data_IF_810599536306
#
_entry.id   IF_810599536306
#
_cell.length_a   1.000
_cell.length_b   1.000
_cell.length_c   1.000
_cell.angle_alpha   90.00
_cell.angle_beta   90.00
_cell.angle_gamma   90.00
#
_symmetry.space_group_name_H-M   'P 1'
#
loop_
_entity.id
_entity.type
_entity.pdbx_description
1 polymer ?
#
# COMPACT_ATOMS: atom_id res chain seq x y z
N UNK A 1 -29.70 -2.42 12.72
CA UNK A 1 -30.35 -1.54 12.59
C UNK A 1 -30.33 -0.12 12.57
N UNK A 2 -31.00 0.98 11.39
CA UNK A 2 -30.54 2.22 11.85
C UNK A 2 -31.85 2.50 11.90
N UNK A 3 -32.72 2.89 12.96
CA UNK A 3 -34.19 3.30 12.72
C UNK A 3 -34.72 4.17 13.87
N UNK A 4 -35.61 5.24 13.85
CA UNK A 4 -35.65 6.19 14.62
C UNK A 4 -36.73 5.31 16.05
N UNK A 5 -36.38 5.61 17.10
CA UNK A 5 -36.81 4.77 18.11
C UNK A 5 -36.67 3.61 18.30
N UNK A 6 -35.49 3.07 17.75
CA UNK A 6 -35.56 1.42 18.24
C UNK A 6 -35.28 1.55 19.65
N UNK A 7 -36.17 0.49 20.27
CA UNK A 7 -35.87 -0.38 21.89
C UNK A 7 -34.54 -0.55 21.87
N UNK A 8 -33.99 -0.64 23.26
CA UNK A 8 -32.94 -0.92 23.89
C UNK A 8 -33.19 -2.70 23.75
N UNK A 9 -31.88 -3.38 23.28
CA UNK A 9 -32.30 -4.47 23.76
C UNK A 9 -30.59 -5.01 24.05
N UNK A 10 -30.22 -3.89 24.79
CA UNK A 10 -28.61 -4.40 25.23
C UNK A 10 -27.80 -3.11 25.80
N UNK A 11 -26.81 -3.12 25.99
CA UNK A 11 -26.06 -1.73 26.23
C UNK A 11 -26.22 -0.39 25.00
N UNK A 12 -26.85 0.50 25.85
CA UNK A 12 -27.02 1.88 25.66
C UNK A 12 -25.70 2.71 25.57
N UNK A 13 -26.12 3.69 24.66
CA UNK A 13 -24.46 4.49 24.38
C UNK A 13 -24.91 5.94 24.40
N UNK A 14 -25.56 6.69 25.49
CA UNK A 14 -26.19 8.55 25.20
C UNK A 14 -24.90 9.13 24.33
N UNK A 15 -25.87 9.12 23.35
CA UNK A 15 -24.41 10.20 22.23
C UNK A 15 -24.78 11.56 22.68
N UNK A 16 -25.90 12.13 23.00
CA UNK A 16 -26.09 13.37 23.37
C UNK A 16 -26.10 14.29 22.39
N UNK A 17 -26.61 13.87 21.24
CA UNK A 17 -26.77 14.84 19.92
C UNK A 17 -25.58 14.75 19.21
N UNK A 18 -23.98 14.12 19.44
CA UNK A 18 -23.27 13.50 18.72
C UNK A 18 -23.55 12.79 17.64
N UNK A 19 -22.52 13.48 16.60
CA UNK A 19 -22.61 12.56 15.30
C UNK A 19 -21.95 10.88 15.48
N UNK A 20 -22.57 9.63 14.92
CA UNK A 20 -21.85 8.77 15.25
C UNK A 20 -21.88 8.30 13.49
N UNK A 21 -20.28 7.91 13.53
CA UNK A 21 -20.04 7.80 12.27
C UNK A 21 -19.29 5.89 12.25
N UNK A 22 -19.06 5.43 10.98
CA UNK A 22 -18.41 4.14 11.18
C UNK A 22 -16.77 4.89 11.00
N UNK A 23 -15.50 3.63 12.12
CA UNK A 23 -14.21 4.19 11.78
C UNK A 23 -13.46 4.53 10.46
N UNK A 24 -12.80 5.42 10.41
CA UNK A 24 -11.78 5.93 9.00
C UNK A 24 -11.39 4.75 8.32
N UNK A 25 -11.32 4.82 7.11
CA UNK A 25 -10.53 3.65 6.62
C UNK A 25 -9.44 4.66 6.12
N UNK A 26 -8.00 3.86 6.16
CA UNK A 26 -6.55 4.87 5.63
C UNK A 26 -6.47 3.49 4.39
N UNK A 27 -6.68 3.70 3.11
CA UNK A 27 -6.58 3.06 2.15
C UNK A 27 -5.37 3.44 1.34
N UNK A 28 -4.32 3.73 1.96
CA UNK A 28 -3.02 4.10 1.18
C UNK A 28 -1.82 4.85 2.38
N UNK A 29 -0.79 3.91 2.97
CA UNK A 29 0.09 4.44 3.55
C UNK A 29 1.12 3.78 3.50
N UNK A 30 2.30 4.05 4.00
CA UNK A 30 4.17 3.07 3.86
C UNK A 30 4.43 3.24 5.11
N UNK A 31 3.93 2.29 6.00
CA UNK A 31 4.14 2.21 7.57
C UNK A 31 5.67 2.04 7.72
N UNK A 32 6.28 1.00 6.78
CA UNK A 32 7.97 0.52 6.77
C UNK A 32 8.23 1.74 6.53
N UNK A 33 8.53 2.47 5.87
CA UNK A 33 9.16 4.12 5.76
C UNK A 33 8.51 4.87 6.35
N UNK A 34 7.77 4.95 7.28
CA UNK A 34 7.43 6.01 8.17
C UNK A 34 8.10 6.83 9.25
N UNK A 35 8.32 8.02 9.22
CA UNK A 35 9.11 9.00 10.38
C UNK A 35 10.63 8.57 9.65
N UNK A 36 10.75 8.93 8.51
CA UNK A 36 12.44 8.61 8.14
C UNK A 36 12.53 9.95 7.88
N UNK A 37 12.44 10.73 7.58
CA UNK A 37 12.34 12.46 7.35
C UNK A 37 13.59 13.01 7.70
N UNK A 38 14.25 12.99 8.90
CA UNK A 38 15.21 13.27 9.57
C UNK A 38 16.65 12.06 9.13
N UNK A 39 16.35 11.09 8.42
CA UNK A 39 16.90 10.13 8.17
C UNK A 39 17.63 10.38 6.32
N UNK A 40 16.80 11.23 6.09
CA UNK A 40 16.82 11.23 4.29
C UNK A 40 17.04 12.63 3.99
N UNK A 41 18.58 12.33 3.94
CA UNK A 41 19.47 14.04 3.29
C UNK A 41 18.94 14.75 2.50
N UNK A 42 19.05 16.60 2.81
CA UNK A 42 18.26 17.35 1.55
C UNK A 42 19.24 17.12 0.61
N UNK A 43 18.58 16.36 -0.29
CA UNK A 43 19.97 16.68 -1.81
C UNK A 43 20.56 18.37 -1.87
N UNK A 44 21.52 18.00 -2.35
CA UNK A 44 22.45 19.45 -2.78
C UNK A 44 21.44 20.48 -3.71
N UNK A 45 20.80 19.15 -4.53
CA UNK A 45 20.14 19.87 -5.92
C UNK A 45 18.67 19.32 -5.86
N UNK A 46 17.90 20.14 -6.47
CA UNK A 46 16.63 19.46 -6.36
C UNK A 46 15.76 18.83 -7.37
N UNK A 47 16.86 18.07 -8.30
CA UNK A 47 17.00 17.43 -9.15
C UNK A 47 17.06 15.72 -8.16
N UNK A 48 17.34 15.41 -7.07
CA UNK A 48 16.95 13.90 -6.60
C UNK A 48 15.63 13.78 -6.24
N UNK A 49 15.42 12.28 -6.89
CA UNK A 49 14.01 12.11 -6.70
C UNK A 49 13.79 11.47 -5.00
N UNK A 50 12.69 11.81 -4.54
CA UNK A 50 12.23 11.31 -3.35
C UNK A 50 12.80 9.63 -3.04
N UNK A 51 12.47 8.75 -4.24
CA UNK A 51 12.43 7.65 -3.78
C UNK A 51 13.72 7.23 -3.85
N UNK A 52 15.41 8.12 -4.13
CA UNK A 52 16.51 7.32 -4.19
C UNK A 52 16.57 7.75 -3.22
N UNK A 53 16.32 8.75 -2.34
CA UNK A 53 16.70 9.30 -0.85
C UNK A 53 16.13 7.97 0.10
N UNK A 54 14.59 7.97 0.35
CA UNK A 54 14.42 6.65 1.11
C UNK A 54 15.24 5.41 0.85
N UNK A 55 15.52 4.92 -0.90
CA UNK A 55 16.59 3.84 -1.14
C UNK A 55 17.37 3.59 -0.26
N UNK A 56 18.46 5.33 -0.30
CA UNK A 56 19.80 5.29 0.25
C UNK A 56 19.74 4.85 1.72
N UNK A 57 18.74 5.32 2.30
CA UNK A 57 18.36 4.86 4.05
C UNK A 57 18.09 3.54 4.43
N UNK A 58 17.44 2.59 3.04
CA UNK A 58 16.80 1.15 3.62
C UNK A 58 17.75 0.75 3.91
N UNK A 59 18.56 0.45 4.09
CA UNK A 59 19.77 -0.73 4.10
C UNK A 59 20.27 -0.72 5.83
N UNK A 60 19.87 0.74 6.37
CA UNK A 60 20.03 1.04 7.82
C UNK A 60 18.70 0.16 8.64
N UNK A 61 17.48 -0.06 7.91
CA UNK A 61 15.92 -0.36 8.52
C UNK A 61 16.24 -2.02 9.14
N UNK A 62 16.14 -1.63 10.53
CA UNK A 62 16.00 -3.43 11.30
C UNK A 62 14.88 -3.58 10.85
N UNK A 63 14.42 -4.65 11.49
CA UNK A 63 13.00 -4.99 11.99
C UNK A 63 12.56 -4.06 13.33
N UNK A 64 12.96 -3.90 14.45
CA UNK A 64 12.54 -3.36 15.35
C UNK A 64 12.56 -1.89 14.82
N UNK A 65 13.62 -1.22 14.17
CA UNK A 65 13.37 -0.23 13.97
C UNK A 65 12.01 0.15 13.40
N UNK A 66 12.22 -0.57 12.00
CA UNK A 66 10.11 -0.34 11.55
C UNK A 66 9.29 -0.66 12.10
N UNK A 67 9.41 -1.73 13.05
CA UNK A 67 8.29 -2.06 14.52
C UNK A 67 8.04 -0.64 14.97
N UNK A 68 9.08 0.14 15.50
CA UNK A 68 8.90 0.87 16.60
C UNK A 68 8.31 2.51 15.96
N UNK A 69 8.72 2.56 14.63
CA UNK A 69 8.41 3.65 14.14
C UNK A 69 6.86 3.62 13.39
N UNK A 70 6.35 2.47 12.98
CA UNK A 70 5.33 2.07 12.30
C UNK A 70 4.12 2.16 13.17
N UNK A 71 4.50 1.68 14.68
CA UNK A 71 3.70 1.73 16.28
C UNK A 71 3.17 2.93 16.48
N UNK A 72 4.23 3.79 16.45
CA UNK A 72 3.99 5.26 16.67
C UNK A 72 2.43 5.74 15.70
N UNK A 73 3.07 5.88 14.56
CA UNK A 73 2.24 6.11 13.31
C UNK A 73 0.95 5.46 13.21
N UNK A 74 0.39 4.33 13.63
CA UNK A 74 -0.76 3.16 13.94
C UNK A 74 -1.16 3.60 15.44
N UNK A 75 -0.77 4.37 16.11
CA UNK A 75 -1.20 4.38 17.33
C UNK A 75 -1.95 6.20 17.15
N UNK A 76 -1.27 7.23 16.46
CA UNK A 76 -1.65 8.33 15.81
C UNK A 76 -3.13 8.08 14.68
N UNK A 77 -3.31 7.03 14.10
CA UNK A 77 -4.12 6.59 13.51
C UNK A 77 -5.81 6.22 14.16
N UNK A 78 -5.32 5.16 15.06
CA UNK A 78 -6.15 4.65 15.99
C UNK A 78 -6.76 5.92 16.75
N UNK A 79 -6.33 6.88 17.38
CA UNK A 79 -6.49 8.27 18.48
C UNK A 79 -7.41 8.74 17.76
N UNK A 80 -7.23 9.24 16.13
CA UNK A 80 -7.94 9.67 15.04
C UNK A 80 -9.07 9.30 14.39
N UNK A 81 -9.22 7.68 14.87
CA UNK A 81 -10.93 6.78 14.41
C UNK A 81 -10.42 6.06 13.66
N UNK A 82 -9.46 5.62 13.31
CA UNK A 82 -8.77 4.85 11.87
C UNK A 82 -9.24 3.83 12.25
N UNK A 83 -9.86 2.68 12.24
CA UNK A 83 -10.05 1.15 12.22
C UNK A 83 -9.74 0.31 10.97
N UNK A 84 -9.46 0.68 9.76
CA UNK A 84 -9.24 -0.23 8.94
C UNK A 84 -7.79 0.72 8.03
N UNK A 85 -6.98 -0.26 7.81
CA UNK A 85 -6.04 0.39 7.31
C UNK A 85 -4.95 -0.75 6.12
N UNK A 86 -4.98 -0.21 5.00
CA UNK A 86 -3.96 -0.70 4.24
C UNK A 86 -2.07 -0.27 3.61
N UNK A 87 -1.25 -0.81 4.05
CA UNK A 87 -0.14 -0.67 4.51
C UNK A 87 0.87 -0.97 3.15
N UNK A 88 1.59 -0.18 1.99
CA UNK A 88 2.21 -0.86 1.58
C UNK A 88 3.48 -1.17 1.96
N UNK A 89 4.52 -2.22 1.49
CA UNK A 89 5.65 -2.93 2.02
C UNK A 89 6.30 -2.58 1.09
N UNK A 90 7.53 -2.06 0.90
CA UNK A 90 8.32 -2.31 -0.21
C UNK A 90 9.80 -3.42 0.26
N UNK A 91 9.60 -4.68 -1.19
CA UNK A 91 10.22 -5.31 -0.91
C UNK A 91 11.53 -5.33 -1.82
N UNK A 92 12.26 -4.62 -2.24
CA UNK A 92 13.28 -4.34 -2.54
C UNK A 92 14.50 -5.27 -1.98
N UNK A 93 15.46 -5.06 -2.49
CA UNK A 93 16.40 -6.16 -1.71
C UNK A 93 17.27 -4.91 -0.56
N UNK A 94 17.21 -4.13 -0.71
CA UNK A 94 17.88 -2.55 -0.06
C UNK A 94 17.01 -3.28 1.31
N UNK A 95 15.63 -3.43 1.08
CA UNK A 95 14.96 -3.64 2.60
C UNK A 95 14.60 -5.17 2.68
N UNK A 96 14.77 -5.99 1.75
CA UNK A 96 14.21 -7.54 2.08
C UNK A 96 12.69 -7.76 2.71
N UNK A 97 12.56 -9.04 3.53
CA UNK A 97 11.77 -9.06 4.34
C UNK A 97 11.75 -8.30 5.62
N UNK A 98 12.65 -7.44 5.96
CA UNK A 98 12.73 -6.99 7.39
C UNK A 98 11.26 -6.10 7.50
N UNK A 99 10.93 -5.02 6.75
CA UNK A 99 10.22 -4.31 6.33
C UNK A 99 8.22 -5.13 7.21
N UNK A 100 8.30 -6.55 5.92
CA UNK A 100 7.17 -7.07 5.60
C UNK A 100 7.02 -8.03 7.89
N UNK A 101 7.64 -8.62 8.20
CA UNK A 101 7.92 -9.27 9.25
C UNK A 101 7.96 -8.09 10.84
N UNK A 102 8.51 -6.76 10.91
CA UNK A 102 7.47 -6.18 11.31
C UNK A 102 6.46 -5.78 11.62
N UNK A 103 5.91 -5.09 10.62
CA UNK A 103 4.35 -4.93 9.84
C UNK A 103 3.46 -6.60 10.05
N UNK A 104 3.90 -7.60 9.96
CA UNK A 104 2.76 -8.66 10.33
C UNK A 104 3.05 -8.45 11.94
N UNK A 105 4.10 -8.28 12.38
CA UNK A 105 4.19 -8.33 13.79
C UNK A 105 3.21 -7.40 14.21
N UNK A 106 3.20 -6.44 13.81
CA UNK A 106 2.66 -5.03 14.51
C UNK A 106 1.06 -5.20 14.07
N UNK A 107 0.61 -5.74 12.80
CA UNK A 107 -0.80 -6.30 13.27
C UNK A 107 -1.24 -6.94 13.61
N UNK A 108 -0.84 -8.26 13.99
CA UNK A 108 -0.84 -8.98 15.20
C UNK A 108 -1.33 -8.24 16.14
N UNK A 109 -0.25 -7.43 17.16
CA UNK A 109 -0.16 -6.75 17.78
C UNK A 109 -1.29 -6.30 18.37
N UNK A 110 -1.89 -5.01 16.99
CA UNK A 110 -2.98 -4.00 17.16
C UNK A 110 -4.52 -4.64 16.60
N UNK A 111 -4.53 -6.03 16.67
CA UNK A 111 -5.66 -6.34 15.65
C UNK A 111 -6.50 -6.17 16.83
N UNK A 112 -7.10 -5.69 17.93
CA UNK A 112 -7.37 -5.74 19.05
C UNK A 112 -8.33 -4.11 18.70
N UNK A 113 -7.63 -3.04 17.87
CA UNK A 113 -8.14 -1.66 17.71
C UNK A 113 -8.90 -1.35 16.33
N UNK A 114 -7.31 -2.54 15.44
CA UNK A 114 -7.42 -1.45 14.24
C UNK A 114 -6.86 -3.29 13.43
N UNK A 115 -7.57 -3.29 12.09
CA UNK A 115 -7.21 -4.17 10.78
C UNK A 115 -6.14 -3.51 10.22
N UNK A 116 -4.75 -4.04 10.27
CA UNK A 116 -3.80 -3.97 8.74
C UNK A 116 -3.79 -5.14 7.78
N UNK A 117 -3.96 -4.79 6.59
CA UNK A 117 -3.95 -5.54 5.83
C UNK A 117 -2.62 -4.98 5.08
N UNK A 118 -1.80 -6.13 4.60
CA UNK A 118 -0.16 -5.59 4.27
C UNK A 118 -0.30 -5.66 2.74
N UNK A 119 -0.12 -5.22 1.51
CA UNK A 119 0.36 -4.74 0.43
C UNK A 119 1.78 -5.07 -0.05
N UNK A 120 2.39 -6.04 -0.26
CA UNK A 120 3.65 -6.03 -0.54
C UNK A 120 3.58 -5.78 -1.98
N UNK A 121 4.85 -4.73 -2.55
CA UNK A 121 5.08 -4.80 -3.35
C UNK A 121 6.66 -3.90 -3.99
N UNK A 122 6.60 -4.18 -5.29
CA UNK A 122 8.15 -3.95 -5.78
C UNK A 122 8.24 -2.47 -6.27
N UNK A 123 9.08 -1.79 -5.37
CA UNK A 123 9.35 -0.08 -5.72
C UNK A 123 10.33 0.48 -6.86
N UNK A 124 11.23 -0.51 -6.79
CA UNK A 124 12.68 -0.20 -7.44
C UNK A 124 12.89 -0.83 -8.56
N UNK A 125 12.02 -1.67 -8.98
CA UNK A 125 11.92 -2.51 -9.65
C UNK A 125 11.80 -4.42 -9.70
N UNK A 126 11.45 -4.92 -11.15
CA UNK A 126 11.05 -6.74 -10.57
C UNK A 126 11.40 -7.27 -11.76
N UNK A 127 11.16 -7.12 -13.31
CA UNK A 127 12.08 -7.53 -14.21
C UNK A 127 13.53 -7.54 -14.21
N UNK A 128 14.14 -6.52 -13.80
CA UNK A 128 15.34 -6.83 -13.82
C UNK A 128 15.96 -6.38 -12.51
N UNK A 129 15.21 -7.09 -11.32
CA UNK A 129 15.51 -7.50 -10.37
C UNK A 129 14.94 -8.79 -9.40
N UNK A 130 15.79 -10.04 -9.79
CA UNK A 130 15.02 -11.19 -9.45
C UNK A 130 14.98 -11.25 -7.95
N UNK A 131 16.10 -10.70 -6.86
CA UNK A 131 15.50 -11.01 -5.39
C UNK A 131 14.16 -10.25 -4.91
N UNK A 132 13.75 -8.84 -5.67
CA UNK A 132 12.59 -8.60 -5.35
C UNK A 132 11.85 -9.70 -5.76
N UNK A 133 11.58 -10.24 -7.03
CA UNK A 133 10.16 -10.98 -7.03
C UNK A 133 10.50 -12.16 -6.39
N UNK A 134 11.51 -12.97 -5.75
CA UNK A 134 11.81 -14.06 -4.66
C UNK A 134 11.41 -13.49 -3.09
N UNK A 135 11.29 -12.17 -2.56
CA UNK A 135 10.76 -11.50 -2.09
C UNK A 135 9.31 -11.45 -1.79
N UNK A 136 8.39 -11.03 -3.15
CA UNK A 136 6.92 -11.10 -3.28
C UNK A 136 6.69 -12.14 -2.72
N UNK A 137 7.25 -13.57 -3.62
CA UNK A 137 7.02 -14.96 -3.24
C UNK A 137 6.98 -15.45 -1.80
N UNK A 138 7.64 -15.20 -0.79
CA UNK A 138 8.13 -15.73 0.05
C UNK A 138 7.28 -14.91 1.29
N UNK A 139 6.80 -13.68 0.69
CA UNK A 139 5.99 -12.68 1.59
C UNK A 139 4.11 -12.99 1.29
N UNK A 140 4.49 -13.55 0.00
CA UNK A 140 2.95 -14.00 -0.22
C UNK A 140 2.76 -15.63 0.39
N UNK A 141 4.01 -16.31 0.26
CA UNK A 141 3.59 -17.57 1.11
C UNK A 141 3.39 -17.56 2.04
N UNK A 142 3.92 -16.13 3.23
CA UNK A 142 3.94 -15.97 4.43
C UNK A 142 2.71 -15.20 5.13
N UNK A 143 1.74 -14.99 4.34
CA UNK A 143 0.59 -14.48 4.42
C UNK A 143 0.26 -13.24 3.86
N UNK A 144 0.69 -12.44 3.39
CA UNK A 144 0.67 -11.39 1.97
C UNK A 144 -1.11 -11.47 1.51
N UNK A 145 -1.49 -10.47 1.50
CA UNK A 145 -3.04 -10.86 1.03
C UNK A 145 -3.24 -9.78 -0.18
N UNK A 146 -2.39 -8.79 -0.40
CA UNK A 146 -2.20 -7.98 -1.56
C UNK A 146 -1.12 -7.86 -2.05
N UNK A 147 -0.72 -7.90 -3.62
CA UNK A 147 0.39 -7.59 -3.88
C UNK A 147 0.18 -6.48 -5.05
N UNK A 148 1.30 -5.79 -5.09
CA UNK A 148 1.77 -4.50 -5.95
C UNK A 148 2.92 -4.28 -6.38
N UNK A 149 2.80 -3.05 -7.18
CA UNK A 149 4.39 -2.38 -7.67
C UNK A 149 4.01 -1.06 -8.23
N UNK A 150 5.73 -0.54 -8.85
CA UNK A 150 5.13 0.83 -9.01
C UNK A 150 6.41 0.87 -10.39
N UNK A 151 5.13 0.06 -11.54
CA UNK A 151 5.72 0.00 -12.84
C UNK A 151 6.95 1.26 -13.19
N UNK A 152 6.17 2.61 -13.15
CA UNK A 152 6.83 3.46 -13.57
C UNK A 152 8.69 3.56 -13.27
N UNK A 153 9.03 2.98 -12.25
CA UNK A 153 10.48 2.70 -11.85
C UNK A 153 11.01 1.58 -12.06
N UNK A 154 10.39 0.46 -13.28
CA UNK A 154 10.86 -0.53 -13.94
C UNK A 154 10.96 -0.23 -15.17
N UNK A 155 11.85 -0.92 -15.92
CA UNK A 155 12.36 -1.21 -17.22
C UNK A 155 11.04 -1.24 -18.51
N UNK A 156 10.54 -2.45 -17.90
CA UNK A 156 9.51 -3.04 -18.49
C UNK A 156 8.56 -2.57 -17.76
N UNK A 157 7.04 -1.78 -17.76
CA UNK A 157 6.19 -1.27 -16.88
C UNK A 157 5.25 -2.79 -17.25
N UNK A 158 5.10 -2.81 -18.75
CA UNK A 158 4.24 -3.84 -18.86
C UNK A 158 4.74 -5.49 -18.48
N UNK A 159 5.66 -6.04 -18.33
CA UNK A 159 6.37 -7.14 -17.80
C UNK A 159 6.20 -6.47 -16.14
N UNK A 160 6.22 -5.77 -15.46
CA UNK A 160 6.14 -5.80 -14.22
C UNK A 160 4.40 -5.93 -13.98
N UNK A 161 3.49 -5.09 -14.37
CA UNK A 161 2.39 -5.40 -14.13
C UNK A 161 1.98 -6.53 -14.72
N UNK A 162 1.86 -8.00 -15.76
CA UNK A 162 1.72 -9.01 -15.92
C UNK A 162 2.06 -9.67 -14.87
N UNK A 163 3.47 -9.63 -14.68
CA UNK A 163 3.93 -10.32 -13.19
C UNK A 163 3.09 -10.36 -11.69
N UNK A 164 2.59 -9.49 -11.66
CA UNK A 164 1.98 -8.90 -10.05
C UNK A 164 0.94 -9.96 -10.66
N UNK A 165 0.05 -9.74 -11.48
CA UNK A 165 -1.34 -10.60 -11.97
C UNK A 165 -1.16 -12.05 -11.85
N UNK A 166 -0.11 -12.34 -12.40
CA UNK A 166 0.44 -13.83 -12.18
C UNK A 166 0.17 -14.55 -10.58
N UNK A 167 1.59 -13.46 -10.34
CA UNK A 167 1.34 -14.02 -8.91
C UNK A 167 0.64 -13.67 -8.02
N UNK A 168 -0.63 -12.76 -8.13
CA UNK A 168 -2.44 -12.18 -7.89
C UNK A 168 -3.00 -13.66 -7.59
N UNK A 169 -2.58 -14.29 -9.10
CA UNK A 169 -3.72 -15.51 -9.40
C UNK A 169 -2.88 -16.69 -8.45
N UNK A 170 -1.95 -17.17 -8.83
CA UNK A 170 -1.17 -17.90 -8.15
C UNK A 170 -1.56 -18.23 -6.59
N UNK A 171 -1.93 -17.24 -5.41
CA UNK A 171 -1.41 -16.91 -4.67
C UNK A 171 -3.37 -16.60 -3.86
N UNK A 172 -3.84 -16.35 -5.16
CA UNK A 172 -5.05 -15.75 -5.04
C UNK A 172 -5.51 -14.90 -3.71
N UNK A 173 -4.35 -13.55 -4.14
CA UNK A 173 -4.85 -12.09 -3.68
C UNK A 173 -5.02 -11.01 -4.40
N UNK A 174 -5.45 -10.29 -3.72
CA UNK A 174 -6.05 -8.85 -4.19
C UNK A 174 -4.55 -8.00 -4.98
N UNK A 175 -4.38 -6.67 -5.65
CA UNK A 175 -4.00 -6.38 -6.31
C UNK A 175 -3.93 -5.05 -6.40
N UNK A 176 -3.30 -4.01 -5.84
CA UNK A 176 -3.36 -2.65 -5.74
C UNK A 176 -2.00 -2.08 -6.23
N UNK A 177 -1.28 -1.16 -6.97
CA UNK A 177 -0.36 -0.69 -7.69
C UNK A 177 -0.43 1.09 -7.64
N UNK A 178 0.76 1.24 -7.68
CA UNK A 178 1.04 2.55 -7.82
C UNK A 178 1.11 3.01 -8.97
N UNK A 179 0.23 3.70 -9.84
CA UNK A 179 0.21 3.98 -11.01
C UNK A 179 -0.24 4.94 -11.55
N UNK A 180 0.40 5.26 -13.14
CA UNK A 180 0.06 6.54 -13.77
C UNK A 180 0.52 7.92 -12.96
N UNK A 181 1.20 8.24 -12.41
CA UNK A 181 1.96 9.58 -11.54
C UNK A 181 2.55 10.02 -12.80
N UNK A 182 2.29 11.53 -13.13
CA UNK A 182 2.89 12.01 -14.25
C UNK A 182 1.75 13.19 -14.45
N UNK A 183 2.45 14.40 -14.87
CA UNK A 183 1.84 15.67 -15.51
C UNK A 183 1.46 15.62 -16.67
N UNK A 184 1.11 14.81 -17.56
CA UNK A 184 1.48 13.97 -18.98
C UNK A 184 0.20 12.96 -19.03
N UNK A 185 -0.64 12.45 -20.46
CA UNK A 185 -0.94 11.67 -20.16
C UNK A 185 -0.22 10.82 -21.16
N UNK A 186 0.78 10.87 -21.74
CA UNK A 186 1.50 9.93 -22.08
C UNK A 186 1.68 8.35 -21.48
N UNK A 187 2.41 7.53 -22.52
CA UNK A 187 1.70 6.22 -21.77
C UNK A 187 1.18 5.83 -20.55
N UNK A 188 0.39 5.71 -20.43
CA UNK A 188 -0.33 5.34 -19.59
C UNK A 188 -0.83 3.69 -19.15
N UNK A 189 -0.59 3.25 -18.13
CA UNK A 189 -0.57 1.90 -17.86
C UNK A 189 -1.95 0.81 -17.37
N UNK A 190 -2.64 2.06 -17.19
CA UNK A 190 -4.47 1.78 -16.41
C UNK A 190 -4.58 0.87 -17.49
N UNK A 191 -4.48 1.02 -19.06
CA UNK A 191 -5.17 0.15 -20.14
C UNK A 191 -4.98 -1.36 -20.03
N UNK A 192 -3.23 -1.44 -19.40
CA UNK A 192 -3.22 -3.07 -19.45
C UNK A 192 -3.82 -3.62 -18.36
N UNK A 193 -3.99 -2.56 -16.98
CA UNK A 193 -4.39 -3.29 -15.95
C UNK A 193 -5.31 -3.52 -16.04
N UNK A 194 -6.43 -2.92 -16.55
CA UNK A 194 -7.91 -3.04 -16.78
C UNK A 194 -7.99 -4.02 -18.02
N UNK A 195 -7.47 -4.44 -19.10
CA UNK A 195 -7.01 -5.69 -19.88
C UNK A 195 -7.20 -7.09 -19.00
N UNK A 196 -6.13 -7.09 -17.84
CA UNK A 196 -5.87 -8.05 -17.68
C UNK A 196 -6.60 -8.53 -16.68
N UNK A 197 -6.98 -7.46 -15.68
CA UNK A 197 -8.35 -7.31 -14.96
C UNK A 197 -9.34 -8.13 -15.56
N UNK A 198 -10.00 -7.53 -16.70
CA UNK A 198 -11.29 -8.68 -17.26
C UNK A 198 -10.60 -10.43 -17.34
N UNK A 199 -9.42 -10.36 -18.34
CA UNK A 199 -8.85 -11.70 -18.27
C UNK A 199 -8.66 -12.36 -17.75
N UNK A 200 -8.31 -11.91 -16.30
CA UNK A 200 -8.40 -12.99 -14.90
C UNK A 200 -9.19 -12.84 -14.23
N UNK A 201 -10.35 -12.23 -14.84
CA UNK A 201 -11.84 -12.12 -13.69
C UNK A 201 -11.69 -11.75 -12.78
N UNK A 202 -10.57 -10.41 -12.03
CA UNK A 202 -9.71 -10.07 -11.22
C UNK A 202 -10.98 -8.29 -10.47
N UNK A 203 -12.04 -8.61 -11.43
CA UNK A 203 -13.10 -7.24 -10.91
C UNK A 203 -13.63 -6.91 -9.15
N UNK A 204 -13.44 -6.20 -8.85
CA UNK A 204 -13.71 -5.88 -7.33
C UNK A 204 -12.53 -6.22 -6.16
N UNK A 205 -11.41 -6.72 -7.36
CA UNK A 205 -9.98 -7.00 -6.52
C UNK A 205 -8.65 -6.19 -6.96
N UNK A 206 -8.89 -5.62 -7.39
CA UNK A 206 -8.00 -4.86 -7.81
C UNK A 206 -8.66 -2.72 -7.93
N UNK A 207 -6.82 -2.19 -6.94
CA UNK A 207 -7.32 -0.86 -7.35
C UNK A 207 -5.64 -0.39 -7.48
N UNK A 208 -5.63 0.92 -7.72
CA UNK A 208 -4.53 1.73 -8.42
C UNK A 208 -4.47 2.89 -7.71
N UNK A 209 -3.67 3.27 -7.23
CA UNK A 209 -2.94 4.60 -6.18
C UNK A 209 -2.42 5.39 -7.16
N UNK A 210 -2.68 6.48 -6.89
CA UNK A 210 -2.04 8.06 -7.53
C UNK A 210 -2.80 8.59 -8.31
N UNK A 211 -2.68 8.05 -9.68
CA UNK A 211 -3.38 8.26 -10.83
C UNK A 211 -3.31 9.49 -11.44
N UNK A 212 -2.27 10.50 -11.22
CA UNK A 212 -2.36 12.05 -11.52
C UNK A 212 -2.47 12.15 -12.93
N UNK A 213 -2.22 11.05 -13.99
CA UNK A 213 -2.17 11.29 -15.45
C UNK A 213 -3.64 11.71 -15.47
N UNK A 214 -4.72 11.09 -15.17
CA UNK A 214 -5.80 10.84 -15.22
C UNK A 214 -6.61 12.66 -15.99
N UNK A 215 -6.09 13.27 -14.43
CA UNK A 215 -6.26 14.84 -13.98
C UNK A 215 -5.96 15.35 -15.33
N UNK A 216 -5.15 14.85 -15.83
CA UNK A 216 -4.60 15.92 -17.72
C UNK A 216 -5.60 15.39 -18.93
N UNK A 217 -6.40 14.04 -18.26
CA UNK A 217 -7.58 13.87 -19.67
C UNK A 217 -8.75 14.95 -19.76
N UNK A 218 -9.15 14.86 -20.87
CA UNK A 218 -10.27 15.90 -21.20
C UNK A 218 -11.44 15.21 -20.67
N UNK A 219 -12.50 16.05 -19.79
CA UNK A 219 -13.93 15.51 -19.18
C UNK A 219 -14.74 14.15 -19.78
N UNK A 220 -14.75 14.25 -21.20
CA UNK A 220 -15.18 12.88 -22.01
C UNK A 220 -14.89 12.14 -21.81
N UNK A 221 -12.87 11.89 -21.58
CA UNK A 221 -12.02 10.87 -21.54
C UNK A 221 -12.06 10.23 -20.10
N UNK A 222 -12.57 10.69 -19.60
CA UNK A 222 -12.73 10.41 -17.84
C UNK A 222 -13.75 9.62 -17.59
#
# INVERSE_FOLDING_TARGET
>A
AIEPNLAADGNEWEMSGRLVSPGLIESHIHLDKSRIMDRCTAAPDRGTDHMHRVSAVKPGFSQEDVYTRAKETVEQCVVNGTTHMRTHVELDPNGGLRGFEALKQLAADYRWAIDIELCVFAQEGLTNVPETDANLVAALKNGATVIGGAPGYDPDHGGQIRRIFELARKFDVDVDIHLDVGPTVDDMDIHLVCELTEQFGWGGRVAVGHGTKYSCLPPDQL
#
